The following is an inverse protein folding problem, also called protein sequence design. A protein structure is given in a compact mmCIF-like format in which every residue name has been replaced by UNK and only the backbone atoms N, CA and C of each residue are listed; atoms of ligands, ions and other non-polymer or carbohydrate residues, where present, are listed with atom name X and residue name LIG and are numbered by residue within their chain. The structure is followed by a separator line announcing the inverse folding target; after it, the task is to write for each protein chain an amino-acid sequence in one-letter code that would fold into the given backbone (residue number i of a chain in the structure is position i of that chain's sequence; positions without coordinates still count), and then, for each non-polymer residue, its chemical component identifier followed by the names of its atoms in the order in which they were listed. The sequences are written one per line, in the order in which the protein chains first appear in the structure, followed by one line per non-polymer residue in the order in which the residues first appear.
data_IF_822368144438
#
_entry.id   IF_822368144438
#
_cell.length_a   1.000
_cell.length_b   1.000
_cell.length_c   1.000
_cell.angle_alpha   90.00
_cell.angle_beta   90.00
_cell.angle_gamma   90.00
#
_symmetry.space_group_name_H-M   'P 1'
#
loop_
_entity.id
_entity.type
_entity.pdbx_description
1 polymer ?
#
# COMPACT_ATOMS: atom_id res chain seq x y z
N UNK A 1 -7.11 31.48 -4.65
CA UNK A 1 -8.85 31.43 -3.98
C UNK A 1 -8.69 30.12 -3.65
N UNK A 2 -10.11 30.55 -2.74
CA UNK A 2 -10.36 28.88 -1.77
C UNK A 2 -11.13 28.22 -2.62
N UNK A 3 -11.14 27.13 -2.60
CA UNK A 3 -12.18 25.86 -3.38
C UNK A 3 -13.28 26.31 -3.03
N UNK A 4 -14.37 26.40 -3.90
CA UNK A 4 -15.50 26.83 -3.13
C UNK A 4 -16.76 25.26 -3.95
N UNK A 5 -17.26 25.32 -3.33
CA UNK A 5 -18.53 24.46 -2.89
C UNK A 5 -20.26 25.12 -2.61
N UNK A 6 -21.34 24.50 -3.41
CA UNK A 6 -22.23 24.69 -3.42
C UNK A 6 -23.52 23.97 -3.69
N UNK A 7 -24.41 23.92 -2.77
CA UNK A 7 -25.79 22.80 -2.91
C UNK A 7 -26.09 23.06 -4.59
N UNK A 8 -26.55 21.99 -5.07
CA UNK A 8 -27.01 22.33 -7.01
C UNK A 8 -28.70 22.18 -6.34
N UNK A 9 -28.95 23.03 -7.54
CA UNK A 9 -30.14 22.86 -8.35
C UNK A 9 -30.79 22.16 -8.77
N UNK A 10 -32.24 21.05 -9.28
CA UNK A 10 -32.82 20.49 -9.78
C UNK A 10 -32.62 21.04 -10.91
N UNK A 11 -32.15 20.89 -11.81
CA UNK A 11 -31.77 21.25 -13.22
C UNK A 11 -31.64 19.84 -14.48
N UNK A 12 -32.61 20.24 -15.38
CA UNK A 12 -31.96 18.78 -16.75
C UNK A 12 -31.05 19.82 -17.78
N UNK A 13 -30.59 20.88 -17.33
CA UNK A 13 -29.60 22.10 -18.47
C UNK A 13 -28.44 21.24 -17.82
N UNK A 14 -27.77 21.83 -19.08
CA UNK A 14 -26.12 21.62 -19.50
C UNK A 14 -25.41 21.22 -17.65
N UNK A 15 -24.92 19.87 -17.83
CA UNK A 15 -24.47 19.85 -16.32
C UNK A 15 -23.12 20.61 -15.76
N UNK A 16 -22.47 21.06 -17.24
CA UNK A 16 -20.79 22.06 -17.58
C UNK A 16 -21.48 23.13 -16.63
N UNK A 17 -22.89 24.12 -16.38
CA UNK A 17 -23.35 24.70 -15.83
C UNK A 17 -22.96 24.72 -14.60
N UNK A 18 -22.64 26.30 -13.68
CA UNK A 18 -22.74 26.25 -12.63
C UNK A 18 -24.10 25.29 -11.64
N UNK A 19 -25.11 25.23 -12.16
CA UNK A 19 -26.43 25.40 -11.40
C UNK A 19 -26.40 25.39 -9.77
N UNK A 20 -25.83 26.57 -9.63
CA UNK A 20 -26.14 27.47 -8.45
C UNK A 20 -27.96 27.36 -8.20
N UNK A 21 -28.19 26.90 -6.94
CA UNK A 21 -29.80 27.67 -6.19
C UNK A 21 -30.04 28.92 -6.19
N UNK A 22 -30.80 29.70 -6.72
CA UNK A 22 -32.02 30.88 -6.03
C UNK A 22 -32.56 31.02 -4.47
N UNK A 23 -32.22 31.59 -3.66
CA UNK A 23 -30.32 32.50 -3.59
C UNK A 23 -29.61 31.13 -3.53
N UNK A 24 -28.10 31.79 -3.93
CA UNK A 24 -27.00 31.00 -3.98
C UNK A 24 -26.74 30.02 -2.16
N UNK A 25 -26.67 28.76 -2.59
CA UNK A 25 -26.28 28.02 -1.10
C UNK A 25 -25.10 27.58 -1.19
N UNK A 26 -23.99 28.55 -0.83
CA UNK A 26 -22.36 27.77 -0.40
C UNK A 26 -22.33 26.94 0.71
N UNK A 27 -21.42 26.11 0.31
CA UNK A 27 -21.07 25.04 1.37
C UNK A 27 -19.78 25.29 2.01
N UNK A 28 -19.80 25.69 3.26
CA UNK A 28 -18.45 25.54 3.84
C UNK A 28 -17.51 24.34 3.51
N UNK A 29 -15.99 24.54 3.50
CA UNK A 29 -15.10 22.99 3.47
C UNK A 29 -15.31 22.20 4.64
N UNK A 30 -15.41 22.49 5.73
CA UNK A 30 -15.85 22.08 7.08
C UNK A 30 -16.46 21.08 6.55
N UNK A 31 -17.58 21.70 5.85
CA UNK A 31 -19.22 20.58 5.62
C UNK A 31 -18.81 19.49 5.09
N UNK A 32 -17.67 19.46 3.76
CA UNK A 32 -17.04 18.67 2.50
C UNK A 32 -16.25 17.89 3.74
N UNK A 33 -15.45 18.03 4.83
CA UNK A 33 -14.45 17.42 5.38
C UNK A 33 -15.71 16.49 6.67
N UNK A 34 -16.55 16.96 6.99
CA UNK A 34 -17.77 16.29 7.49
C UNK A 34 -18.69 15.20 6.91
N UNK A 35 -18.20 14.56 5.43
CA UNK A 35 -17.91 14.17 4.40
C UNK A 35 -17.30 12.94 4.44
N UNK A 36 -15.71 12.99 4.58
CA UNK A 36 -14.37 12.65 4.66
C UNK A 36 -14.38 13.42 3.25
N UNK A 37 -14.61 14.36 3.01
CA UNK A 37 -14.00 14.50 1.98
C UNK A 37 -12.78 15.81 2.12
N UNK A 38 -11.63 14.85 1.67
CA UNK A 38 -10.28 15.91 1.86
C UNK A 38 -9.61 17.29 0.54
N UNK A 39 -8.72 17.96 0.93
CA UNK A 39 -8.25 19.11 0.00
C UNK A 39 -7.14 19.61 0.46
N UNK A 40 -6.51 20.08 -0.53
CA UNK A 40 -5.58 21.24 -0.78
C UNK A 40 -5.18 21.67 -1.66
N UNK A 41 -4.46 23.18 -1.14
CA UNK A 41 -4.25 23.64 -2.31
C UNK A 41 -2.59 24.16 -2.25
N UNK A 42 -2.27 23.48 -3.65
CA UNK A 42 -0.82 23.34 -4.14
C UNK A 42 -0.43 23.87 -5.13
N UNK A 43 1.22 23.99 -5.31
CA UNK A 43 1.50 24.60 -6.71
C UNK A 43 1.73 23.88 -7.79
N UNK A 44 0.61 24.20 -8.88
CA UNK A 44 0.23 22.80 -9.98
C UNK A 44 1.08 23.30 -10.90
N UNK A 45 2.11 24.73 -11.34
CA UNK A 45 3.23 24.19 -11.96
C UNK A 45 4.62 24.04 -11.69
N UNK A 46 4.64 23.78 -10.33
CA UNK A 46 6.12 22.61 -9.96
C UNK A 46 5.51 21.38 -8.74
N UNK A 47 4.52 20.98 -9.55
CA UNK A 47 3.86 19.55 -8.59
C UNK A 47 5.24 18.81 -8.28
N UNK A 48 6.50 18.52 -9.12
CA UNK A 48 7.14 17.84 -9.17
C UNK A 48 8.16 18.13 -8.09
N UNK A 49 8.19 19.42 -7.59
CA UNK A 49 9.13 19.23 -6.58
C UNK A 49 8.52 20.07 -4.95
N UNK A 50 6.87 19.90 -5.14
CA UNK A 50 5.93 20.31 -3.89
C UNK A 50 6.18 19.42 -2.64
N UNK A 51 6.73 20.34 -1.92
CA UNK A 51 6.95 19.05 -0.64
C UNK A 51 5.56 19.01 0.52
N UNK A 52 4.76 19.33 -0.22
CA UNK A 52 3.37 19.69 0.50
C UNK A 52 2.33 18.39 -0.20
N UNK A 53 2.68 18.29 -1.58
CA UNK A 53 2.40 16.60 -2.16
C UNK A 53 2.89 16.00 -1.73
N UNK A 54 4.22 16.16 -1.79
CA UNK A 54 5.54 14.82 -1.01
C UNK A 54 4.37 14.07 0.08
N UNK A 55 4.62 15.01 0.98
CA UNK A 55 3.72 14.72 2.38
C UNK A 55 2.86 14.17 2.27
N UNK A 56 1.66 14.42 1.56
CA UNK A 56 0.51 14.25 1.23
C UNK A 56 0.12 12.55 0.87
N UNK A 57 1.00 12.50 -0.14
CA UNK A 57 1.30 10.74 -0.80
C UNK A 57 2.17 10.00 0.05
N UNK A 58 3.47 10.86 0.89
CA UNK A 58 3.40 9.70 2.11
C UNK A 58 2.65 9.34 2.99
N UNK A 59 2.15 10.43 3.72
CA UNK A 59 1.01 9.83 4.84
C UNK A 59 0.06 9.22 4.35
N UNK A 60 -0.58 9.65 3.22
CA UNK A 60 -1.68 8.49 2.55
C UNK A 60 -1.47 7.34 1.86
N UNK A 61 -0.21 7.34 1.73
CA UNK A 61 0.41 6.06 0.86
C UNK A 61 0.21 6.26 -0.65
N UNK A 62 0.11 7.41 -1.79
CA UNK A 62 0.00 7.32 -2.79
C UNK A 62 0.87 7.18 -3.46
N UNK A 63 1.27 6.17 -4.41
CA UNK A 63 2.52 5.74 -4.59
C UNK A 63 2.50 5.35 -6.06
N UNK A 64 0.80 5.41 -6.65
CA UNK A 64 1.04 5.43 -8.12
C UNK A 64 0.34 6.76 -8.33
N UNK A 65 1.07 7.35 -9.38
CA UNK A 65 0.49 8.51 -10.66
C UNK A 65 0.61 8.33 -11.89
N UNK A 66 -0.54 9.31 -12.12
CA UNK A 66 -0.52 9.02 -13.58
C UNK A 66 -0.58 10.69 -13.84
N UNK A 67 -0.66 10.70 -15.41
CA UNK A 67 -1.52 12.15 -15.80
C UNK A 67 -2.23 12.19 -16.53
N UNK A 68 -3.49 12.84 -16.61
CA UNK A 68 -4.95 12.57 -17.35
C UNK A 68 -5.02 14.12 -18.04
N UNK A 69 -5.31 14.19 -19.00
CA UNK A 69 -5.88 15.42 -19.78
C UNK A 69 -6.86 15.02 -20.29
N UNK A 70 -8.26 15.49 -20.24
CA UNK A 70 -9.91 15.26 -20.39
C UNK A 70 -10.00 16.50 -21.49
N UNK A 71 -9.73 16.66 -22.60
CA UNK A 71 -10.02 17.35 -23.37
C UNK A 71 -10.92 16.58 -25.04
N UNK A 72 -11.85 17.09 -25.75
CA UNK A 72 -12.27 16.53 -26.59
C UNK A 72 -10.88 15.58 -27.79
N UNK A 73 -9.87 16.64 -28.11
CA UNK A 73 -8.83 15.71 -28.74
C UNK A 73 -8.29 14.63 -28.32
N UNK A 74 -8.07 14.95 -27.01
CA UNK A 74 -6.52 14.31 -26.55
C UNK A 74 -7.10 12.83 -25.85
N UNK A 75 -8.34 12.59 -25.35
CA UNK A 75 -8.99 11.75 -24.40
C UNK A 75 -10.12 10.66 -25.78
N UNK A 76 -9.13 9.31 -25.93
CA UNK A 76 -9.99 8.53 -26.77
C UNK A 76 -11.45 7.90 -26.10
N UNK A 77 -12.19 7.93 -26.50
CA UNK A 77 -13.94 7.18 -26.23
C UNK A 77 -14.30 8.66 -25.06
N UNK A 78 -13.88 10.15 -25.82
CA UNK A 78 -13.81 11.31 -25.11
C UNK A 78 -15.53 10.80 -24.10
N UNK A 79 -16.67 10.96 -25.09
CA UNK A 79 -18.41 11.22 -24.82
C UNK A 79 -18.37 9.83 -23.90
N UNK A 80 -18.18 8.84 -24.01
CA UNK A 80 -18.13 7.44 -23.26
C UNK A 80 -17.64 7.72 -22.42
N UNK A 81 -16.61 7.93 -22.13
CA UNK A 81 -15.80 8.63 -20.68
C UNK A 81 -16.40 9.62 -19.55
N UNK A 82 -16.80 10.69 -20.41
CA UNK A 82 -17.51 11.63 -19.80
C UNK A 82 -18.88 11.37 -19.19
N UNK A 83 -19.43 10.35 -20.22
CA UNK A 83 -20.71 9.94 -19.62
C UNK A 83 -20.55 8.74 -18.06
N UNK A 84 -19.70 8.25 -18.48
CA UNK A 84 -19.20 7.31 -17.26
C UNK A 84 -19.02 7.95 -15.76
N UNK A 85 -17.75 9.30 -16.63
CA UNK A 85 -17.58 9.80 -15.01
C UNK A 85 -19.10 10.68 -14.62
N UNK A 86 -19.84 11.06 -14.86
CA UNK A 86 -21.04 11.85 -14.76
C UNK A 86 -22.17 10.99 -14.53
N UNK A 87 -21.95 9.98 -14.02
CA UNK A 87 -23.20 8.63 -14.13
C UNK A 87 -22.94 9.00 -12.84
N UNK A 88 -23.69 8.70 -11.38
CA UNK A 88 -23.64 8.29 -9.88
C UNK A 88 -22.96 7.03 -10.06
N UNK A 89 -21.90 7.36 -9.37
CA UNK A 89 -20.92 5.92 -8.26
C UNK A 89 -20.03 6.02 -7.32
N UNK A 90 -20.04 4.64 -6.55
CA UNK A 90 -18.74 4.51 -5.86
C UNK A 90 -17.41 4.33 -6.13
N UNK A 91 -16.60 3.94 -5.64
CA UNK A 91 -15.19 3.46 -5.62
C UNK A 91 -15.70 2.49 -4.22
N UNK A 92 -14.18 1.54 -4.73
CA UNK A 92 -13.82 0.91 -3.08
C UNK A 92 -13.15 1.22 -2.46
N UNK A 93 -12.35 2.09 -3.55
CA UNK A 93 -11.06 3.36 -2.92
C UNK A 93 -11.10 4.53 -2.92
N UNK A 94 -9.95 5.02 -2.34
CA UNK A 94 -10.36 6.61 -2.38
C UNK A 94 -9.84 7.34 -3.87
N UNK A 95 -10.89 8.22 -4.18
CA UNK A 95 -10.87 8.77 -5.69
C UNK A 95 -9.56 10.05 -5.63
N UNK A 96 -8.40 9.71 -5.71
CA UNK A 96 -7.59 11.24 -5.49
C UNK A 96 -7.86 12.09 -6.75
N UNK A 97 -7.53 13.39 -7.42
CA UNK A 97 -7.49 14.11 -8.04
C UNK A 97 -6.62 15.36 -7.85
N UNK A 98 -5.59 15.48 -8.30
CA UNK A 98 -4.84 16.95 -8.76
C UNK A 98 -5.04 17.76 -9.65
N UNK A 99 -5.63 19.14 -9.76
CA UNK A 99 -5.72 19.67 -10.80
C UNK A 99 -4.26 19.96 -11.52
N UNK A 100 -3.93 19.92 -12.08
CA UNK A 100 -2.76 20.90 -12.70
C UNK A 100 -2.74 22.03 -13.70
N UNK A 101 -3.92 21.91 -14.61
CA UNK A 101 -4.10 22.58 -15.64
C UNK A 101 -6.23 22.61 -15.82
N UNK A 102 -6.74 23.77 -16.08
CA UNK A 102 -7.76 23.93 -16.19
C UNK A 102 -9.39 23.20 -15.30
N UNK A 103 -10.03 23.47 -15.27
CA UNK A 103 -10.85 23.28 -14.50
C UNK A 103 -12.39 22.11 -14.53
N UNK A 104 -13.18 21.94 -13.40
CA UNK A 104 -14.18 20.82 -13.77
C UNK A 104 -15.02 21.16 -12.25
N UNK A 105 -15.86 20.04 -12.17
CA UNK A 105 -16.90 20.01 -11.17
C UNK A 105 -16.67 18.22 -10.95
N UNK A 106 -16.67 18.23 -8.89
CA UNK A 106 -16.90 16.96 -9.12
C UNK A 106 -18.20 17.30 -7.73
N UNK A 107 -19.38 16.23 -7.66
CA UNK A 107 -20.71 16.58 -7.34
C UNK A 107 -20.76 15.68 -6.05
N UNK A 108 -21.01 15.57 -4.93
CA UNK A 108 -20.90 14.32 -3.98
C UNK A 108 -22.26 14.74 -3.44
N UNK A 109 -22.60 13.24 -3.14
CA UNK A 109 -24.06 13.16 -2.09
C UNK A 109 -23.37 13.82 -0.78
N UNK A 110 -24.71 14.74 0.13
CA UNK A 110 -24.44 15.12 1.15
C UNK A 110 -25.02 14.19 2.39
N UNK A 111 -25.25 14.11 3.75
CA UNK A 111 -25.73 13.42 4.47
C UNK A 111 -27.80 13.11 4.49
N UNK A 112 -28.09 14.24 4.02
CA UNK A 112 -29.48 14.66 3.33
C UNK A 112 -29.75 13.77 1.75
N UNK A 113 -28.83 13.04 1.40
CA UNK A 113 -28.48 12.56 -0.28
C UNK A 113 -28.86 14.09 -1.06
N UNK A 114 -28.93 15.21 -1.11
CA UNK A 114 -28.51 16.31 -1.74
C UNK A 114 -27.39 16.59 -2.58
N UNK A 115 -27.08 17.13 -3.65
CA UNK A 115 -26.02 17.05 -4.78
C UNK A 115 -25.30 18.28 -4.06
N UNK A 116 -23.91 18.28 -4.17
CA UNK A 116 -23.01 19.60 -3.50
C UNK A 116 -21.80 19.37 -4.48
N UNK A 117 -21.85 20.92 -5.29
CA UNK A 117 -20.72 20.98 -6.20
C UNK A 117 -19.71 21.59 -5.51
N UNK A 118 -18.61 21.10 -6.18
CA UNK A 118 -17.31 21.34 -5.80
C UNK A 118 -16.53 21.92 -6.91
N UNK A 119 -16.36 23.58 -7.60
CA UNK A 119 -15.70 23.67 -8.35
C UNK A 119 -14.20 23.46 -8.35
N UNK A 120 -13.66 22.67 -8.87
CA UNK A 120 -12.18 22.15 -8.84
C UNK A 120 -11.46 22.59 -10.17
N UNK A 121 -10.27 23.34 -9.82
CA UNK A 121 -9.64 23.77 -10.51
C UNK A 121 -7.92 24.15 -10.17
N UNK A 122 -7.62 24.17 -11.21
CA UNK A 122 -5.71 24.05 -11.28
C UNK A 122 -4.88 24.76 -9.81
N UNK A 123 -4.63 23.79 -9.54
CA UNK A 123 -4.12 24.18 -8.15
C UNK A 123 -4.55 23.20 -6.87
N UNK A 124 -5.69 23.09 -6.99
CA UNK A 124 -6.39 22.04 -5.91
C UNK A 124 -6.14 20.70 -6.32
N UNK A 125 -6.12 19.88 -5.28
CA UNK A 125 -6.03 18.44 -4.58
C UNK A 125 -7.38 17.80 -4.04
N UNK A 126 -7.78 16.89 -4.00
CA UNK A 126 -9.38 16.82 -3.57
C UNK A 126 -9.24 14.96 -3.83
N UNK A 127 -9.58 14.23 -2.18
CA UNK A 127 -9.75 13.32 -2.02
C UNK A 127 -11.11 13.27 -1.82
N UNK A 128 -11.89 12.28 -2.60
CA UNK A 128 -13.01 11.36 -2.18
C UNK A 128 -12.87 10.15 -1.76
N UNK A 129 -13.61 10.25 -0.26
CA UNK A 129 -13.31 8.80 0.59
C UNK A 129 -14.39 7.69 -0.41
N UNK A 130 -13.55 6.03 -0.23
CA UNK A 130 -13.69 5.04 -0.69
C UNK A 130 -15.64 4.97 -0.12
N UNK A 131 -16.69 4.94 -0.92
CA UNK A 131 -17.66 4.59 -0.82
C UNK A 131 -18.86 5.60 -0.97
N UNK A 132 -18.29 7.34 -1.17
CA UNK A 132 -19.37 8.08 -1.16
C UNK A 132 -20.06 7.99 -2.74
N UNK A 133 -21.26 8.21 -2.96
CA UNK A 133 -21.61 8.42 -3.78
C UNK A 133 -20.98 10.10 -4.52
N UNK A 134 -20.48 10.23 -5.92
CA UNK A 134 -20.07 11.30 -6.51
C UNK A 134 -19.97 11.08 -8.22
N UNK A 135 -19.85 12.01 -8.16
CA UNK A 135 -19.45 12.35 -10.27
C UNK A 135 -18.92 13.17 -10.72
N UNK A 136 -18.46 13.36 -11.56
CA UNK A 136 -17.35 14.32 -12.27
C UNK A 136 -17.62 14.97 -13.96
N UNK A 137 -17.89 16.09 -13.78
CA UNK A 137 -17.94 16.96 -15.08
C UNK A 137 -16.98 17.79 -15.59
N UNK A 138 -16.85 18.54 -16.68
CA UNK A 138 -16.39 19.48 -17.12
C UNK A 138 -16.77 20.86 -16.57
N UNK A 139 -16.40 21.95 -16.69
CA UNK A 139 -17.10 22.73 -17.03
C UNK A 139 -17.10 23.35 -18.43
N UNK A 140 -17.67 24.18 -18.75
CA UNK A 140 -17.47 24.90 -19.74
C UNK A 140 -16.82 25.75 -20.57
N UNK A 141 -15.71 25.18 -19.68
CA UNK A 141 -14.23 25.30 -20.76
C UNK A 141 -13.85 24.47 -21.49
N UNK A 142 -14.07 23.17 -20.86
CA UNK A 142 -14.09 21.43 -21.45
C UNK A 142 -12.57 21.24 -21.56
N UNK A 143 -11.53 21.57 -20.50
CA UNK A 143 -10.71 21.26 -20.42
C UNK A 143 -10.17 21.01 -19.14
N UNK A 144 -9.61 20.01 -18.59
CA UNK A 144 -8.94 19.63 -17.52
C UNK A 144 -7.51 18.55 -17.64
N UNK A 145 -6.47 19.14 -17.00
CA UNK A 145 -5.30 18.43 -16.88
C UNK A 145 -5.66 18.08 -15.05
N UNK A 146 -5.02 16.43 -14.77
CA UNK A 146 -5.38 15.86 -13.71
C UNK A 146 -3.93 15.09 -13.48
N UNK A 147 -3.43 15.22 -12.25
CA UNK A 147 -2.67 14.25 -11.74
C UNK A 147 -3.80 13.26 -11.17
N UNK A 148 -3.82 11.76 -11.32
CA UNK A 148 -4.55 11.24 -10.61
C UNK A 148 -3.48 10.17 -9.87
N UNK A 149 -4.04 9.77 -8.29
CA UNK A 149 -2.87 9.48 -7.01
C UNK A 149 -3.61 8.19 -6.89
N UNK A 150 -2.76 6.99 -6.52
CA UNK A 150 -3.83 6.09 -5.80
C UNK A 150 -2.63 5.34 -5.04
N UNK A 151 -3.20 4.32 -4.58
CA UNK A 151 -2.51 3.47 -3.59
C UNK A 151 -2.59 2.35 -4.06
N UNK A 152 -1.12 2.10 -4.42
CA UNK A 152 -1.15 0.76 -5.44
C UNK A 152 -1.74 1.24 -6.71
N UNK A 153 -1.90 -0.24 -7.43
CA UNK A 153 -2.02 -0.26 -8.57
C UNK A 153 -3.53 0.16 -8.98
N UNK A 154 -3.95 0.86 -9.56
CA UNK A 154 -5.28 1.93 -9.96
C UNK A 154 -6.36 0.89 -10.54
N UNK A 155 -7.43 0.53 -9.18
CA UNK A 155 -8.80 0.20 -9.81
C UNK A 155 -9.23 1.43 -10.11
N UNK A 156 -10.26 0.72 -11.42
CA UNK A 156 -10.86 2.31 -11.76
C UNK A 156 -12.34 2.05 -12.15
N UNK A 157 -13.09 0.46 -11.34
CA UNK A 157 -14.12 0.34 -11.49
C UNK A 157 -14.83 1.26 -11.10
N UNK A 158 -15.92 1.62 -11.43
CA UNK A 158 -16.94 2.75 -11.00
C UNK A 158 -18.45 1.61 -10.73
N UNK A 159 -18.50 1.69 -9.97
CA UNK A 159 -19.76 0.83 -9.66
C UNK A 159 -20.78 1.74 -9.30
N UNK A 160 -21.73 1.65 -9.98
CA UNK A 160 -23.03 2.89 -10.51
C UNK A 160 -24.04 2.63 -9.65
N UNK A 161 -24.74 3.81 -8.65
CA UNK A 161 -25.95 3.62 -7.99
C UNK A 161 -26.95 2.97 -7.91
N UNK A 162 -27.70 2.20 -7.60
CA UNK A 162 -27.26 1.58 -6.22
C UNK A 162 -26.67 0.62 -6.11
N UNK A 163 -25.77 0.96 -4.66
CA UNK A 163 -24.32 0.02 -4.06
C UNK A 163 -24.64 -0.10 -2.33
N UNK A 164 -25.82 0.13 -1.88
CA UNK A 164 -25.75 0.12 -0.41
C UNK A 164 -25.28 -1.43 0.11
N UNK A 165 -25.04 -2.30 -0.23
CA UNK A 165 -24.91 -3.58 0.27
C UNK A 165 -23.25 -3.71 0.01
N UNK A 166 -22.77 -2.55 -0.90
CA UNK A 166 -21.12 -2.78 -1.21
C UNK A 166 -20.27 -2.60 0.14
N UNK A 167 -18.89 -3.26 0.45
CA UNK A 167 -18.24 -3.07 1.59
C UNK A 167 -17.64 -2.00 1.95
N UNK A 168 -17.21 -1.15 1.04
CA UNK A 168 -16.74 0.51 0.88
C UNK A 168 -17.92 1.16 1.45
N UNK A 169 -19.44 1.00 0.71
CA UNK A 169 -20.36 1.90 1.05
C UNK A 169 -20.92 1.94 2.40
N UNK A 170 -21.05 0.53 2.85
CA UNK A 170 -20.94 0.08 4.35
C UNK A 170 -20.21 0.68 5.22
N UNK A 171 -18.83 0.36 4.89
CA UNK A 171 -17.86 0.98 5.91
C UNK A 171 -18.24 2.60 6.37
N UNK A 172 -18.36 3.45 4.95
CA UNK A 172 -18.64 4.98 4.34
C UNK A 172 -19.43 5.48 5.62
N UNK A 173 -20.83 4.71 6.04
CA UNK A 173 -22.05 4.84 6.45
C UNK A 173 -21.89 4.43 7.61
N UNK A 174 -21.41 3.82 8.03
CA UNK A 174 -20.80 3.65 9.56
C UNK A 174 -19.77 4.50 10.14
N UNK A 175 -19.03 5.60 9.45
CA UNK A 175 -17.98 6.13 10.07
C UNK A 175 -19.03 7.44 10.18
N UNK A 176 -20.29 7.43 9.85
CA UNK A 176 -20.87 8.41 10.87
C UNK A 176 -21.61 8.13 11.70
N UNK A 177 -22.01 6.86 12.00
CA UNK A 177 -22.99 6.95 13.02
C UNK A 177 -22.03 6.67 14.45
N UNK A 178 -20.83 5.99 14.14
CA UNK A 178 -19.63 5.86 15.05
C UNK A 178 -19.10 7.08 15.65
N UNK A 179 -19.32 8.58 14.75
CA UNK A 179 -18.98 9.51 15.52
C UNK A 179 -19.84 10.09 15.71
N UNK A 180 -20.98 10.01 16.17
CA UNK A 180 -22.15 10.01 16.93
C UNK A 180 -22.04 9.77 18.17
N UNK A 181 -21.86 8.60 18.41
CA UNK A 181 -21.42 7.88 20.17
C UNK A 181 -20.34 8.68 20.96
N UNK A 182 -19.67 9.39 20.18
CA UNK A 182 -17.83 9.92 20.91
C UNK A 182 -18.30 11.46 21.21
N UNK A 183 -19.73 11.92 21.34
CA UNK A 183 -20.04 13.53 22.25
C UNK A 183 -20.29 13.28 23.15
N UNK A 184 -18.74 13.49 24.16
CA UNK A 184 -18.96 14.16 25.77
C UNK A 184 -18.94 12.90 27.01
N UNK A 185 -17.78 12.96 27.85
CA UNK A 185 -18.55 14.44 28.92
C UNK A 185 -16.83 14.86 29.10
N UNK A 186 -16.96 16.00 30.02
CA UNK A 186 -16.60 17.71 30.05
C UNK A 186 -15.38 17.11 30.49
N UNK A 187 -14.50 17.82 30.29
CA UNK A 187 -13.00 18.53 30.81
C UNK A 187 -12.78 17.99 32.42
N UNK A 188 -11.93 17.97 32.77
CA UNK A 188 -11.23 17.63 34.42
C UNK A 188 -9.93 17.85 34.10
N UNK A 189 -9.79 19.22 34.38
CA UNK A 189 -7.79 19.35 34.61
C UNK A 189 -6.95 18.41 35.76
N UNK A 190 -5.78 17.91 35.03
CA UNK A 190 -4.31 17.79 35.43
C UNK A 190 -4.54 16.13 35.35
N UNK A 191 -2.82 15.48 35.69
CA UNK A 191 -1.75 16.52 35.14
C UNK A 191 -0.78 15.28 34.27
N UNK A 192 0.09 16.02 33.75
CA UNK A 192 1.33 15.42 32.71
C UNK A 192 1.87 13.86 33.26
N UNK A 193 1.50 12.94 32.53
CA UNK A 193 2.38 12.13 33.40
C UNK A 193 2.38 11.51 31.97
N UNK A 194 3.89 11.32 31.85
CA UNK A 194 4.29 10.85 29.86
C UNK A 194 4.06 9.18 30.51
N UNK A 195 3.53 9.23 29.15
CA UNK A 195 3.35 7.15 28.56
C UNK A 195 4.23 7.24 27.38
N UNK A 196 5.24 6.70 27.92
CA UNK A 196 6.16 6.08 27.39
C UNK A 196 5.27 5.32 25.58
N UNK A 197 4.49 5.92 24.46
CA UNK A 197 4.23 5.70 23.43
C UNK A 197 5.17 4.02 23.18
N UNK A 198 5.19 2.93 23.14
CA UNK A 198 5.99 1.90 22.55
C UNK A 198 5.55 2.29 20.73
N UNK A 199 6.95 2.86 20.32
CA UNK A 199 7.10 2.94 19.16
C UNK A 199 7.03 1.44 18.34
N UNK A 200 5.88 1.89 17.31
CA UNK A 200 5.75 0.27 16.27
C UNK A 200 6.59 0.01 15.83
N UNK A 201 7.40 -0.94 15.18
CA UNK A 201 8.26 -1.21 14.33
C UNK A 201 8.07 -0.69 13.21
N UNK A 202 8.81 0.31 12.16
CA UNK A 202 8.06 0.99 11.12
C UNK A 202 8.12 -0.53 10.02
N UNK A 203 9.23 -1.39 9.61
CA UNK A 203 9.54 -2.63 8.94
C UNK A 203 7.75 -3.24 9.42
N UNK A 204 7.06 -3.48 10.24
CA UNK A 204 5.84 -4.38 10.31
C UNK A 204 4.74 -3.72 9.25
N UNK A 205 5.02 -2.46 8.48
CA UNK A 205 4.18 -2.33 7.75
C UNK A 205 4.38 -2.95 6.54
N UNK A 206 5.30 -3.53 6.03
CA UNK A 206 6.03 -4.17 4.76
C UNK A 206 6.52 -5.49 5.02
N UNK A 207 6.19 -5.84 6.13
CA UNK A 207 7.01 -7.26 6.41
C UNK A 207 6.00 -7.86 7.87
N UNK A 208 5.37 -8.74 7.83
CA UNK A 208 4.66 -8.94 8.98
C UNK A 208 5.24 -10.89 8.79
N UNK A 209 4.77 -11.53 9.82
CA UNK A 209 5.30 -12.97 9.78
C UNK A 209 4.63 -13.62 11.32
N UNK A 210 4.23 -14.71 10.81
CA UNK A 210 3.52 -15.80 11.45
C UNK A 210 3.69 -17.15 11.41
N UNK A 211 3.43 -18.02 12.72
CA UNK A 211 3.18 -19.40 12.45
C UNK A 211 2.09 -19.94 11.41
N UNK A 212 2.47 -20.80 10.59
CA UNK A 212 1.07 -21.50 9.83
C UNK A 212 0.26 -22.55 10.44
N UNK A 213 -0.95 -22.71 10.09
CA UNK A 213 -1.14 -24.35 10.41
C UNK A 213 -1.39 -25.66 9.15
N UNK A 214 -1.48 -26.14 9.75
CA UNK A 214 -1.11 -27.74 9.02
C UNK A 214 -2.36 -28.09 7.86
N UNK A 215 -2.59 -26.72 7.23
CA UNK A 215 -4.10 -27.15 5.97
C UNK A 215 -3.26 -27.32 4.80
N UNK A 216 -3.38 -28.66 3.82
CA UNK A 216 -3.13 -28.45 2.53
C UNK A 216 -4.01 -27.91 1.63
N UNK A 217 -4.74 -26.55 2.09
CA UNK A 217 -5.33 -25.70 1.11
C UNK A 217 -4.30 -24.89 -0.09
N UNK A 218 -5.08 -23.95 -0.29
CA UNK A 218 -3.88 -23.46 -1.97
C UNK A 218 -3.07 -22.40 -1.07
N UNK A 219 -1.65 -22.55 -1.25
CA UNK A 219 -0.32 -22.49 -0.42
C UNK A 219 -0.44 -20.38 -0.64
N UNK A 220 -1.34 -19.92 -1.39
CA UNK A 220 -0.99 -18.56 -1.76
C UNK A 220 -2.11 -17.78 -0.37
N UNK A 221 -3.20 -18.27 0.02
CA UNK A 221 -3.57 -18.39 1.44
C UNK A 221 -2.47 -17.96 2.38
N UNK A 222 -3.17 -16.79 3.25
CA UNK A 222 -2.43 -16.50 4.65
C UNK A 222 -1.98 -17.84 5.20
N UNK A 223 -2.86 -18.90 5.40
CA UNK A 223 -2.62 -20.14 6.74
C UNK A 223 -2.36 -19.49 7.86
N UNK A 224 -3.23 -19.11 7.94
CA UNK A 224 -3.12 -18.48 9.74
C UNK A 224 -3.65 -19.76 10.66
N UNK A 225 -2.62 -20.22 11.73
CA UNK A 225 -3.50 -21.16 13.16
C UNK A 225 -4.71 -20.43 13.60
N UNK A 226 -5.91 -21.04 13.53
CA UNK A 226 -7.12 -20.94 14.43
C UNK A 226 -6.79 -19.65 15.46
N UNK A 227 -6.12 -19.91 16.43
CA UNK A 227 -5.54 -18.85 16.97
C UNK A 227 -4.44 -17.85 16.92
N UNK A 228 -3.79 -16.95 15.75
CA UNK A 228 -3.08 -16.11 15.43
C UNK A 228 -1.55 -16.25 16.38
N UNK A 229 -0.67 -16.60 15.55
CA UNK A 229 0.52 -16.56 16.14
C UNK A 229 1.60 -15.95 15.27
N UNK A 230 1.55 -14.42 15.89
CA UNK A 230 2.60 -13.69 14.57
C UNK A 230 4.02 -14.20 15.72
N UNK A 231 5.05 -13.77 14.72
CA UNK A 231 6.41 -13.64 14.58
C UNK A 231 6.97 -12.44 14.38
N UNK A 232 7.60 -11.95 15.95
CA UNK A 232 8.18 -10.43 16.01
C UNK A 232 9.48 -11.08 14.89
N UNK A 233 9.93 -9.08 14.70
CA UNK A 233 10.63 -9.04 13.62
C UNK A 233 12.41 -9.71 13.93
N UNK A 234 12.51 -9.34 15.93
CA UNK A 234 13.65 -9.95 16.69
C UNK A 234 13.76 -11.58 16.24
N UNK A 235 12.34 -12.13 16.71
CA UNK A 235 12.32 -13.30 16.61
C UNK A 235 13.32 -14.00 14.83
N UNK A 236 12.85 -13.28 14.05
CA UNK A 236 12.95 -13.72 12.68
C UNK A 236 14.41 -13.44 12.66
N UNK A 237 14.98 -12.34 13.42
CA UNK A 237 16.49 -11.89 13.30
C UNK A 237 17.52 -13.13 14.02
N UNK A 238 16.67 -14.01 15.20
CA UNK A 238 17.20 -14.42 15.60
C UNK A 238 17.71 -16.02 15.16
N UNK A 239 16.60 -16.23 13.99
CA UNK A 239 16.76 -17.38 12.64
C UNK A 239 17.91 -16.88 11.63
N UNK A 240 19.07 -15.53 11.74
CA UNK A 240 19.27 -14.97 10.75
C UNK A 240 18.69 -14.35 9.61
N UNK A 241 16.92 -14.19 9.61
CA UNK A 241 16.63 -13.61 8.71
C UNK A 241 16.34 -11.77 9.08
N UNK A 242 17.34 -11.37 7.98
CA UNK A 242 17.52 -9.74 7.91
C UNK A 242 16.29 -9.50 7.50
N UNK A 243 16.07 -7.86 7.83
CA UNK A 243 14.38 -7.20 7.51
C UNK A 243 14.65 -6.15 7.43
N UNK A 244 14.68 -5.04 6.10
CA UNK A 244 14.31 -3.45 6.26
C UNK A 244 13.04 -3.20 5.44
N UNK A 245 12.82 -2.20 5.72
CA UNK A 245 11.72 -1.14 4.98
C UNK A 245 12.50 -0.30 4.76
N UNK A 246 12.39 -0.43 3.16
CA UNK A 246 12.92 0.60 2.25
C UNK A 246 11.76 1.46 1.40
N UNK A 247 12.66 2.34 0.52
CA UNK A 247 11.56 3.08 -0.49
C UNK A 247 11.54 2.72 -1.64
N UNK A 248 10.00 1.79 -1.89
CA UNK A 248 10.52 0.60 -3.45
C UNK A 248 9.96 1.80 -4.14
N UNK A 249 9.37 3.26 -4.02
CA UNK A 249 9.44 4.09 -5.39
C UNK A 249 10.12 4.84 -5.99
N UNK A 250 12.07 5.15 -5.01
CA UNK A 250 13.02 5.72 -5.59
C UNK A 250 14.03 5.07 -5.37
N UNK A 251 14.17 3.51 -5.17
CA UNK A 251 14.87 2.23 -5.21
C UNK A 251 16.45 2.80 -5.95
N UNK A 252 16.30 3.37 -6.90
CA UNK A 252 17.71 3.87 -7.62
C UNK A 252 18.25 5.03 -7.10
N UNK A 253 17.87 5.40 -6.42
CA UNK A 253 18.41 6.76 -5.43
C UNK A 253 18.28 6.92 -4.30
N UNK A 254 17.46 5.48 -3.52
CA UNK A 254 17.48 5.52 -1.82
C UNK A 254 19.13 5.13 -1.07
N UNK A 255 18.88 5.94 -0.79
CA UNK A 255 20.30 6.43 -0.05
C UNK A 255 20.62 4.96 1.21
N UNK A 256 19.56 4.50 1.65
CA UNK A 256 19.51 3.20 2.56
C UNK A 256 19.41 2.06 2.09
N UNK A 257 19.24 1.96 0.56
CA UNK A 257 19.28 0.22 -0.21
C UNK A 257 20.79 0.56 -0.45
N UNK A 258 21.34 2.00 -0.79
CA UNK A 258 22.93 2.01 -1.28
C UNK A 258 23.79 1.71 -0.08
N UNK A 259 23.34 2.23 0.70
CA UNK A 259 24.07 1.99 2.11
C UNK A 259 24.18 -0.01 2.69
N UNK A 260 22.97 0.19 2.49
CA UNK A 260 22.90 -1.95 2.74
C UNK A 260 23.64 -2.34 1.86
N UNK A 261 23.85 -2.23 0.20
CA UNK A 261 24.71 -2.85 -0.51
C UNK A 261 25.92 -2.78 -0.26
N UNK A 262 26.48 -1.22 -0.19
CA UNK A 262 27.80 -0.98 0.22
C UNK A 262 27.95 -1.96 1.51
N UNK A 263 27.63 -1.98 2.88
CA UNK A 263 27.76 -2.00 4.16
C UNK A 263 27.57 -4.18 3.67
N UNK A 264 27.17 -4.32 3.08
CA UNK A 264 26.73 -6.07 2.86
C UNK A 264 27.49 -6.45 1.70
N UNK A 265 28.18 -5.68 1.08
CA UNK A 265 28.84 -5.98 -0.51
C UNK A 265 27.96 -6.49 -1.41
N UNK A 266 26.61 -6.16 -1.64
CA UNK A 266 25.68 -6.49 -2.90
C UNK A 266 25.89 -5.59 -3.97
N UNK A 267 27.45 -6.42 -4.90
CA UNK A 267 27.62 -6.05 -5.83
C UNK A 267 26.47 -6.18 -7.01
N UNK A 268 25.61 -6.82 -7.53
CA UNK A 268 24.97 -7.48 -8.18
C UNK A 268 23.81 -7.34 -7.80
N UNK A 269 22.69 -6.50 -9.37
CA UNK A 269 21.28 -6.83 -8.85
C UNK A 269 20.51 -7.18 -10.45
N UNK A 270 19.32 -7.38 -10.06
CA UNK A 270 18.21 -7.60 -11.56
C UNK A 270 17.21 -7.15 -10.87
N UNK A 271 16.21 -7.58 -12.04
CA UNK A 271 14.64 -7.30 -11.44
C UNK A 271 13.98 -9.10 -11.97
N UNK A 272 13.34 -9.43 -11.25
CA UNK A 272 12.34 -11.12 -11.08
C UNK A 272 11.29 -10.46 -11.02
N UNK A 273 10.00 -10.57 -11.83
CA UNK A 273 8.26 -10.07 -12.29
C UNK A 273 7.93 -11.50 -12.14
N UNK A 274 7.05 -11.65 -10.79
CA UNK A 274 6.60 -13.22 -10.58
C UNK A 274 5.21 -12.44 -11.32
N UNK A 275 4.21 -12.98 -12.62
CA UNK A 275 3.00 -13.29 -12.49
C UNK A 275 3.01 -13.95 -13.74
N UNK A 276 1.44 -14.41 -14.00
CA UNK A 276 1.27 -15.52 -14.85
C UNK A 276 1.41 -14.81 -16.29
N UNK A 277 1.62 -13.91 -16.68
CA UNK A 277 1.71 -12.91 -17.95
C UNK A 277 3.30 -12.78 -18.47
N UNK A 278 4.12 -12.43 -17.35
CA UNK A 278 5.53 -11.99 -17.37
C UNK A 278 6.54 -12.58 -17.13
N UNK A 279 6.49 -13.99 -16.40
CA UNK A 279 7.47 -14.86 -16.14
C UNK A 279 7.25 -16.26 -16.75
N UNK A 280 8.32 -16.40 -17.61
CA UNK A 280 8.62 -17.54 -18.79
C UNK A 280 8.88 -19.00 -17.68
N UNK A 281 7.30 -19.94 -18.30
CA UNK A 281 7.64 -20.99 -17.32
C UNK A 281 6.67 -20.97 -16.31
N UNK A 282 6.32 -19.67 -15.87
CA UNK A 282 5.76 -19.53 -14.54
C UNK A 282 5.27 -20.58 -13.96
N UNK A 283 4.71 -21.71 -14.05
CA UNK A 283 4.10 -22.61 -13.16
C UNK A 283 4.96 -23.51 -12.79
N UNK A 284 6.11 -24.33 -13.83
CA UNK A 284 7.31 -24.81 -13.59
C UNK A 284 8.22 -23.93 -12.52
N UNK A 285 8.30 -22.71 -12.65
CA UNK A 285 9.14 -22.13 -11.89
C UNK A 285 8.43 -21.22 -10.42
N UNK A 286 7.09 -21.42 -10.56
CA UNK A 286 6.35 -21.72 -9.12
C UNK A 286 6.47 -22.55 -8.63
N UNK A 287 6.36 -23.62 -9.02
CA UNK A 287 6.34 -25.26 -8.00
C UNK A 287 8.41 -25.25 -7.85
N UNK A 288 9.19 -24.66 -8.76
CA UNK A 288 10.54 -25.01 -7.96
C UNK A 288 10.78 -23.90 -6.63
N UNK A 289 10.32 -22.64 -6.66
CA UNK A 289 9.80 -21.81 -6.12
C UNK A 289 9.52 -22.49 -4.94
N UNK A 290 8.60 -23.01 -4.50
CA UNK A 290 7.45 -23.42 -3.45
C UNK A 290 7.79 -24.76 -2.71
N UNK A 291 8.81 -25.34 -3.38
CA UNK A 291 9.70 -26.79 -3.18
C UNK A 291 10.51 -26.52 -1.76
N UNK A 292 10.56 -26.99 -0.94
CA UNK A 292 11.42 -26.82 -0.03
C UNK A 292 12.89 -26.95 -0.42
N UNK A 293 13.90 -25.70 0.02
CA UNK A 293 14.91 -25.75 -0.64
C UNK A 293 16.08 -24.99 0.74
N UNK A 294 17.05 -24.87 -0.35
CA UNK A 294 18.51 -23.98 0.85
C UNK A 294 19.14 -23.61 -0.47
N UNK A 295 19.98 -22.61 -0.13
CA UNK A 295 21.38 -21.93 -0.93
C UNK A 295 22.64 -22.04 -0.34
N UNK A 296 23.33 -21.71 -0.92
CA UNK A 296 25.07 -22.22 -0.44
C UNK A 296 24.98 -20.11 -0.16
N UNK A 297 24.58 -19.33 -0.16
CA UNK A 297 24.71 -18.20 -0.70
C UNK A 297 23.58 -17.43 -0.38
N UNK A 298 23.53 -16.03 0.56
CA UNK A 298 21.85 -15.09 0.57
C UNK A 298 21.11 -15.31 0.02
N UNK A 299 19.73 -15.41 0.06
CA UNK A 299 18.68 -15.08 -0.83
C UNK A 299 18.57 -13.60 -0.26
N UNK A 300 18.85 -12.58 -1.07
CA UNK A 300 18.30 -11.66 -1.09
C UNK A 300 17.16 -10.45 -2.34
N UNK A 301 16.08 -10.47 -1.45
CA UNK A 301 14.45 -9.84 -2.04
C UNK A 301 14.24 -8.80 -1.32
N UNK A 302 14.69 -7.43 -2.65
CA UNK A 302 13.69 -6.39 -2.28
C UNK A 302 11.94 -6.37 -3.10
N UNK A 303 11.65 -6.67 -2.52
CA UNK A 303 10.15 -5.99 -2.96
C UNK A 303 9.72 -4.98 -3.30
N UNK A 304 10.47 -4.40 -4.92
CA UNK A 304 9.57 -3.54 -5.26
C UNK A 304 8.33 -2.96 -5.59
N UNK A 305 7.56 -4.04 -5.94
CA UNK A 305 6.28 -4.05 -6.36
C UNK A 305 5.44 -5.44 -5.67
N UNK A 306 4.12 -5.23 -5.72
CA UNK A 306 3.43 -6.66 -5.49
C UNK A 306 3.92 -7.26 -3.99
N UNK A 307 3.64 -8.41 -3.36
CA UNK A 307 3.54 -9.03 -2.57
C UNK A 307 3.87 -10.33 -2.16
N UNK A 308 4.40 -11.05 -1.76
CA UNK A 308 4.55 -12.37 -1.29
C UNK A 308 4.63 -13.23 0.07
N UNK A 309 5.05 -14.60 -0.06
CA UNK A 309 5.52 -15.28 1.14
C UNK A 309 6.72 -15.90 1.31
N UNK A 310 7.53 -15.55 1.84
CA UNK A 310 8.75 -16.26 2.13
C UNK A 310 8.40 -17.18 3.64
N UNK A 311 8.22 -18.86 3.39
CA UNK A 311 8.30 -19.69 4.60
C UNK A 311 9.39 -20.05 4.93
N UNK A 312 9.84 -20.18 6.17
CA UNK A 312 11.16 -20.37 6.61
C UNK A 312 11.22 -21.11 7.63
N UNK A 313 11.31 -22.40 8.31
CA UNK A 313 12.10 -23.22 9.01
C UNK A 313 12.49 -22.61 10.53
N UNK A 314 11.87 -22.41 11.72
CA UNK A 314 12.12 -22.31 12.65
C UNK A 314 13.36 -23.49 13.32
N UNK A 315 13.60 -23.26 14.76
CA UNK A 315 14.52 -24.47 15.39
C UNK A 315 14.10 -25.73 15.95
N UNK A 316 12.55 -25.39 15.44
CA UNK A 316 11.90 -26.88 15.75
C UNK A 316 11.33 -27.05 14.78
N UNK A 317 12.14 -27.18 13.65
CA UNK A 317 11.52 -27.56 12.20
C UNK A 317 9.67 -27.24 11.46
N UNK A 318 9.12 -26.35 12.65
CA UNK A 318 7.81 -25.30 12.29
C UNK A 318 8.00 -24.36 10.78
N UNK A 319 6.98 -24.38 10.47
CA UNK A 319 6.99 -23.27 9.70
C UNK A 319 6.85 -21.56 9.94
N UNK A 320 7.62 -20.53 9.53
CA UNK A 320 6.78 -19.19 9.84
C UNK A 320 6.58 -18.89 8.57
N UNK A 321 5.52 -18.06 8.24
CA UNK A 321 5.35 -17.54 7.25
C UNK A 321 5.13 -16.43 7.20
N UNK A 322 6.35 -15.47 6.51
CA UNK A 322 6.68 -13.91 6.40
C UNK A 322 6.25 -13.63 4.87
N UNK A 323 5.27 -12.60 5.02
CA UNK A 323 4.72 -11.94 4.13
C UNK A 323 5.72 -10.79 4.05
N UNK A 324 6.27 -10.63 2.93
CA UNK A 324 7.33 -9.47 2.07
C UNK A 324 6.31 -8.33 1.46
N UNK A 325 5.93 -7.46 2.01
CA UNK A 325 5.36 -6.23 0.83
C UNK A 325 6.13 -5.54 0.31
N UNK A 326 5.41 -4.72 -0.99
CA UNK A 326 6.68 -3.27 -1.64
C UNK A 326 7.15 -2.83 -0.29
N UNK A 327 8.21 -2.43 -0.51
CA UNK A 327 9.00 -1.75 0.61
C UNK A 327 9.91 -2.33 1.30
N UNK A 328 9.68 -4.16 1.72
CA UNK A 328 9.93 -4.90 2.49
C UNK A 328 11.04 -5.69 2.02
N UNK A 329 12.38 -5.37 1.76
CA UNK A 329 13.56 -6.49 1.44
C UNK A 329 13.53 -6.83 3.33
N UNK A 330 14.21 -8.69 2.25
CA UNK A 330 14.33 -9.74 3.24
C UNK A 330 15.50 -9.96 2.67
N UNK A 331 16.03 -10.85 3.54
CA UNK A 331 17.96 -11.68 3.43
C UNK A 331 17.41 -13.02 4.23
N UNK A 332 17.54 -14.22 3.03
CA UNK A 332 17.29 -15.26 4.20
C UNK A 332 18.93 -15.58 4.06
N UNK A 333 19.78 -15.95 4.74
CA UNK A 333 20.78 -16.50 4.87
C UNK A 333 21.37 -17.52 4.30
N UNK A 334 22.65 -17.71 4.03
CA UNK A 334 22.79 -19.12 3.59
C UNK A 334 22.48 -20.40 4.51
N UNK A 335 22.27 -21.59 3.57
CA UNK A 335 22.02 -22.77 4.41
C UNK A 335 20.38 -22.60 5.53
N UNK A 336 19.51 -22.11 5.34
CA UNK A 336 17.94 -22.10 6.22
C UNK A 336 17.31 -22.33 4.53
N UNK A 337 16.62 -23.35 5.74
CA UNK A 337 15.66 -23.42 4.48
C UNK A 337 14.13 -22.99 4.02
N UNK A 338 13.80 -23.20 2.93
CA UNK A 338 13.10 -22.03 2.65
C UNK A 338 12.03 -21.97 1.69
N UNK A 339 11.25 -21.38 1.67
CA UNK A 339 10.53 -21.54 0.11
C UNK A 339 9.90 -20.43 -0.10
N UNK A 340 9.14 -20.07 -1.50
CA UNK A 340 8.47 -18.75 -1.64
C UNK A 340 7.07 -19.07 -2.19
N UNK A 341 6.38 -18.47 -2.41
CA UNK A 341 4.88 -17.98 -3.05
C UNK A 341 4.41 -17.07 -3.36
N UNK A 342 3.76 -16.63 -4.42
CA UNK A 342 2.65 -15.73 -3.81
C UNK A 342 1.75 -15.53 -3.10
N UNK A 343 1.12 -14.86 -2.79
CA UNK A 343 -0.07 -14.51 -2.36
C UNK A 343 -1.29 -14.72 -3.10
N UNK A 344 -2.34 -14.42 -2.44
CA UNK A 344 -3.71 -14.23 -3.34
C UNK A 344 -4.01 -13.23 -4.49
N UNK A 345 -3.06 -12.44 -4.14
CA UNK A 345 -2.78 -11.11 -5.25
C UNK A 345 -2.28 -11.45 -6.59
N UNK A 346 -1.00 -12.62 -6.72
CA UNK A 346 -0.30 -13.57 -7.91
C UNK A 346 0.86 -12.49 -8.65
N UNK A 347 1.03 -11.50 -7.59
CA UNK A 347 1.98 -10.58 -7.95
C UNK A 347 3.12 -10.03 -7.27
N UNK A 348 4.26 -10.41 -7.86
CA UNK A 348 5.25 -9.78 -7.15
C UNK A 348 6.48 -9.18 -7.97
N UNK A 349 7.36 -7.80 -7.96
CA UNK A 349 7.86 -7.62 -8.72
C UNK A 349 9.54 -7.59 -7.55
N UNK A 350 10.36 -8.24 -7.55
CA UNK A 350 11.42 -8.37 -6.86
C UNK A 350 12.51 -7.73 -7.56
N UNK A 351 13.41 -6.83 -6.79
CA UNK A 351 15.06 -6.87 -6.99
C UNK A 351 15.76 -7.84 -6.57
N UNK A 352 16.57 -8.06 -7.12
CA UNK A 352 17.43 -9.46 -6.41
C UNK A 352 18.79 -9.14 -6.47
N UNK A 353 19.27 -9.34 -5.49
CA UNK A 353 20.88 -9.03 -5.10
C UNK A 353 21.45 -10.02 -4.90
N UNK A 354 22.91 -9.56 -5.27
CA UNK A 354 23.59 -10.93 -4.87
C UNK A 354 25.15 -9.91 -4.52
N UNK A 355 26.31 -11.09 -3.83
CA UNK A 355 27.31 -10.99 -3.47
C UNK A 355 28.22 -11.32 -5.20
N UNK A 356 28.84 -10.29 -5.59
CA UNK A 356 29.78 -11.25 -7.10
C UNK A 356 28.71 -11.13 -8.05
N UNK A 357 28.92 -12.44 -9.15
CA UNK A 357 27.70 -13.20 -10.01
C UNK A 357 27.08 -14.08 -9.30
N UNK A 358 26.00 -13.91 -9.20
CA UNK A 358 24.80 -15.02 -8.99
C UNK A 358 24.73 -16.31 -9.46
N UNK A 359 24.85 -16.75 -8.00
CA UNK A 359 24.55 -18.79 -8.28
C UNK A 359 22.71 -19.00 -7.68
N UNK A 360 22.12 -19.13 -8.63
CA UNK A 360 20.54 -19.45 -8.29
C UNK A 360 20.21 -20.81 -7.54
N UNK A 361 20.96 -21.64 -7.65
CA UNK A 361 21.07 -23.23 -7.73
C UNK A 361 20.18 -23.09 -6.30
N UNK A 362 18.90 -23.90 -6.28
CA UNK A 362 18.49 -24.45 -4.86
C UNK A 362 18.61 -25.86 -5.06
N UNK A 363 18.52 -26.34 -3.64
CA UNK A 363 19.14 -27.50 -2.92
C UNK A 363 17.85 -27.94 -2.44
N UNK A 364 16.98 -28.71 -2.41
CA UNK A 364 15.86 -29.07 -2.33
C UNK A 364 15.93 -29.82 -1.42
N UNK A 365 15.23 -29.80 0.12
CA UNK A 365 15.45 -30.80 1.10
C UNK A 365 15.18 -32.11 0.90
N UNK A 366 16.20 -33.12 1.19
CA UNK A 366 17.28 -33.08 2.47
C UNK A 366 18.62 -32.44 1.47
N UNK A 367 19.32 -31.67 2.27
CA UNK A 367 20.80 -31.28 1.56
C UNK A 367 21.69 -30.79 3.43
N UNK A 368 21.76 -31.70 4.24
CA UNK A 368 22.04 -31.07 4.97
C UNK A 368 23.00 -31.50 5.77
N UNK A 369 23.82 -31.98 4.65
CA UNK A 369 25.35 -32.38 4.42
C UNK A 369 26.65 -30.85 3.86
N UNK A 370 25.86 -29.81 3.26
CA UNK A 370 26.14 -29.00 2.70
C UNK A 370 26.57 -28.39 3.21
N UNK A 371 28.33 -27.24 3.78
CA UNK A 371 29.19 -26.58 4.58
C UNK A 371 27.95 -25.55 4.90
N UNK A 372 27.23 -24.95 3.65
CA UNK A 372 26.65 -23.56 4.15
C UNK A 372 25.28 -24.35 5.40
N UNK A 373 24.31 -25.14 5.01
CA UNK A 373 23.67 -25.81 5.96
C UNK A 373 24.59 -26.19 7.51
N UNK A 374 25.56 -26.78 7.95
CA UNK A 374 26.21 -26.88 8.66
C UNK A 374 27.11 -25.69 9.56
N UNK A 375 27.29 -24.62 9.07
CA UNK A 375 27.45 -23.35 9.28
C UNK A 375 26.45 -22.76 9.97
N UNK A 376 25.41 -22.07 9.32
CA UNK A 376 23.93 -21.95 9.85
C UNK A 376 23.28 -22.64 10.96
N UNK A 377 23.29 -24.09 11.00
CA UNK A 377 23.00 -24.41 12.08
C UNK A 377 23.92 -24.48 13.12
N UNK A 378 24.99 -24.03 13.19
CA UNK A 378 26.24 -23.77 13.80
C UNK A 378 25.79 -22.00 14.56
N UNK A 379 25.64 -21.13 14.07
CA UNK A 379 25.53 -20.09 14.21
C UNK A 379 24.00 -19.70 14.84
N UNK A 380 23.14 -20.31 13.97
CA UNK A 380 21.51 -19.95 14.61
C UNK A 380 20.96 -20.44 15.55
N UNK A 381 21.39 -22.31 15.30
CA UNK A 381 20.39 -23.42 15.96
C UNK A 381 20.84 -23.89 17.27
N UNK A 382 22.00 -23.97 17.30
CA UNK A 382 23.04 -24.61 18.28
C UNK A 382 24.25 -23.81 18.82
N UNK A 383 23.31 -22.66 18.82
CA UNK A 383 23.90 -20.94 19.77
C UNK A 383 23.74 -21.68 21.16
N UNK A 384 24.84 -22.35 21.73
CA UNK A 384 24.91 -22.56 23.57
C UNK A 384 23.93 -21.16 24.13
N UNK A 385 23.33 -21.85 25.18
CA UNK A 385 22.93 -20.95 25.99
C UNK A 385 23.95 -20.80 26.76
N UNK A 386 24.87 -19.67 26.77
CA UNK A 386 26.46 -19.79 27.58
C UNK A 386 25.75 -18.49 28.62
N UNK A 387 25.65 -19.20 29.90
CA UNK A 387 25.61 -18.41 31.34
C UNK A 387 25.64 -17.26 31.79
N UNK A 388 24.27 -17.00 32.52
CA UNK A 388 24.19 -16.40 33.74
C UNK A 388 24.57 -17.28 34.78
N UNK A 389 26.04 -17.21 35.30
CA UNK A 389 26.43 -17.46 36.24
C UNK A 389 27.80 -16.93 36.81
N UNK A 390 27.64 -16.05 37.60
CA UNK A 390 28.33 -15.09 38.79
C UNK A 390 30.10 -15.48 38.75
N UNK A 391 30.70 -14.13 38.79
CA UNK A 391 32.05 -13.95 39.28
C UNK A 391 32.07 -13.47 40.48
N UNK A 392 31.73 -14.51 42.08
CA UNK A 392 32.53 -14.21 42.81
C UNK A 392 33.47 -14.35 42.85
N UNK A 393 34.65 -13.68 43.73
CA UNK A 393 35.42 -13.78 44.26
C UNK A 393 37.11 -14.00 43.47
N UNK A 394 38.09 -12.94 43.19
CA UNK A 394 39.17 -12.73 44.06
C UNK A 394 39.74 -11.68 43.88
#
# INVERSE_FOLDING_TARGET
MAMEAWFMEDSDSDPRLPHHRNPKEFVPLDHLAELGVLHWRLNPTDYENDQELRKIRETRGYNYMDLLDICPEKLNNYEDKLKNFYTEHIHADEEIRYCLEGSGYFDVRGKDDRWIRIWFKAGDLIILPAGIYHRFTLDTTNYVKLMRLFMGEPVWTAYNRPQEEHPARKEYVESFTKKESYRQPKRIATPAAAMVATQKDPREEVIQAWYMDDSDEDQRLPHHKESKEFVSLDQLAELGVLSWRLDAYNYETDEELKKIREERGYSYMDFCEVCPEKLPNYEQKLKNFFEEHLHTDEEIRYAVDGSGYFDVRDRNECWIRVWVKKGGMIVLPAGIYHRFTLDTNNYIKAMRLFIGDPVWTPYNRPHDHLPAREEYLKAFVHKETGDHAVNAAA
#
